data_IF_594907078787
#
_entry.id   IF_594907078787
#
_cell.length_a   1.000
_cell.length_b   1.000
_cell.length_c   1.000
_cell.angle_alpha   90.00
_cell.angle_beta   90.00
_cell.angle_gamma   90.00
#
_symmetry.space_group_name_H-M   'P 1'
#
loop_
_entity.id
_entity.type
_entity.pdbx_description
1 polymer ?
#
# COMPACT_ATOMS: atom_id res chain seq x y z
N UNK A 1 10.92 -5.00 -11.43
CA UNK A 1 11.37 -4.16 -10.02
C UNK A 1 10.56 -4.85 -9.42
N UNK A 2 11.51 -4.83 -7.44
CA UNK A 2 10.72 -5.83 -6.77
C UNK A 2 9.94 -4.73 -5.96
N UNK A 3 8.56 -5.80 -6.06
CA UNK A 3 7.52 -4.85 -4.80
C UNK A 3 7.82 -4.22 -4.01
N UNK A 4 7.47 -3.49 -3.24
CA UNK A 4 7.62 -2.59 -2.12
C UNK A 4 7.02 -3.17 -1.04
N UNK A 5 6.24 -4.18 -0.74
CA UNK A 5 5.99 -5.20 -0.17
C UNK A 5 5.12 -6.71 -0.56
N UNK A 6 5.42 -7.69 -0.28
CA UNK A 6 5.50 -8.81 -0.48
C UNK A 6 3.66 -9.19 0.09
N UNK A 7 2.81 -9.69 -0.62
CA UNK A 7 1.29 -9.99 -0.11
C UNK A 7 1.44 -10.04 1.44
N UNK A 8 1.88 -11.26 1.81
CA UNK A 8 2.35 -11.93 2.86
C UNK A 8 2.28 -10.87 3.94
N UNK A 9 3.64 -9.43 3.57
CA UNK A 9 3.60 -8.21 4.60
C UNK A 9 2.23 -7.78 4.91
N UNK A 10 1.60 -7.66 3.59
CA UNK A 10 0.74 -6.77 3.59
C UNK A 10 -0.28 -7.12 4.70
N UNK A 11 -0.29 -8.50 4.32
CA UNK A 11 -1.69 -9.09 5.17
C UNK A 11 -1.43 -9.30 6.39
N UNK A 12 -0.06 -9.06 6.99
CA UNK A 12 0.30 -9.65 8.47
C UNK A 12 0.27 -8.08 8.88
N UNK A 13 0.50 -7.00 8.42
CA UNK A 13 0.18 -5.81 8.56
C UNK A 13 -1.06 -5.08 8.63
N UNK A 14 -2.06 -5.91 8.39
CA UNK A 14 -3.66 -6.10 8.40
C UNK A 14 -4.29 -4.85 7.18
N UNK A 15 -3.28 -4.80 5.57
CA UNK A 15 -3.86 -4.51 4.44
C UNK A 15 -4.66 -5.27 4.05
N UNK A 16 -5.92 -5.14 3.16
CA UNK A 16 -6.87 -5.69 2.60
C UNK A 16 -6.24 -5.50 1.03
N UNK A 17 -6.15 -6.54 0.17
CA UNK A 17 -6.48 -6.39 -1.45
C UNK A 17 -7.93 -5.54 -1.70
N UNK A 18 -7.66 -4.17 -2.24
CA UNK A 18 -9.32 -3.63 -2.44
C UNK A 18 -9.78 -4.19 -4.39
N UNK A 19 -8.80 -5.26 -4.72
CA UNK A 19 -8.92 -5.36 -6.29
C UNK A 19 -8.52 -4.89 -7.07
N UNK A 20 -7.93 -5.33 -8.73
CA UNK A 20 -7.43 -4.88 -9.44
C UNK A 20 -7.87 -3.26 -9.87
N UNK A 21 -7.69 -2.41 -10.53
CA UNK A 21 -7.91 -1.55 -11.48
C UNK A 21 -7.76 -1.33 -13.20
N UNK A 22 -8.17 -1.54 -14.08
CA UNK A 22 -7.59 -1.76 -15.31
C UNK A 22 -7.10 0.49 -15.94
N UNK A 23 -5.93 -0.04 -16.45
CA UNK A 23 -5.44 0.70 -17.58
C UNK A 23 -5.73 0.89 -18.66
N UNK A 24 -5.63 2.42 -18.79
CA UNK A 24 -6.69 2.78 -20.88
C UNK A 24 -5.18 1.90 -21.50
N UNK A 25 -3.46 1.38 -20.93
CA UNK A 25 -2.82 1.10 -22.11
C UNK A 25 -2.80 -0.29 -21.74
N UNK A 26 -4.12 -1.01 -20.92
CA UNK A 26 -3.80 -2.59 -20.62
C UNK A 26 -2.74 -3.00 -19.75
N UNK A 27 -2.29 -2.41 -18.78
CA UNK A 27 -1.55 -2.53 -17.74
C UNK A 27 -2.44 -2.84 -16.67
N UNK A 28 -2.59 -2.93 -15.31
CA UNK A 28 -3.67 -3.47 -14.22
C UNK A 28 -2.92 -2.74 -12.61
N UNK A 29 -3.80 -2.01 -12.07
CA UNK A 29 -3.06 -1.91 -10.95
C UNK A 29 -3.34 -2.69 -9.97
N UNK A 30 -3.14 -3.20 -8.78
CA UNK A 30 -3.31 -3.94 -7.46
C UNK A 30 -3.23 -2.79 -6.04
N UNK A 31 -4.70 -2.44 -5.41
CA UNK A 31 -4.55 -1.85 -4.47
C UNK A 31 -4.61 -2.91 -3.14
N UNK A 32 -3.83 -2.27 -2.18
CA UNK A 32 -4.11 -2.70 -0.75
C UNK A 32 -4.31 -1.45 0.12
N UNK A 33 -5.15 -1.83 0.86
CA UNK A 33 -5.77 -0.73 2.08
C UNK A 33 -5.58 -0.68 3.73
N UNK A 34 -5.20 -0.31 4.30
CA UNK A 34 -4.97 -0.56 5.51
C UNK A 34 -6.01 1.09 6.41
N UNK A 35 -6.79 1.01 6.59
CA UNK A 35 -7.69 1.81 7.21
C UNK A 35 -7.70 1.56 8.77
N UNK A 36 -7.12 3.32 9.59
CA UNK A 36 -6.73 3.19 10.90
C UNK A 36 -8.17 4.46 11.33
N UNK A 37 -9.40 4.20 11.69
CA UNK A 37 -10.25 5.28 12.11
C UNK A 37 -10.65 6.21 10.28
N UNK A 38 -10.43 7.30 10.11
CA UNK A 38 -10.67 7.85 9.60
C UNK A 38 -9.65 8.22 8.23
N UNK A 39 -8.26 7.71 8.77
CA UNK A 39 -7.18 7.77 7.40
C UNK A 39 -7.58 6.56 7.26
N UNK A 40 -7.31 6.55 5.75
CA UNK A 40 -6.48 5.62 4.69
C UNK A 40 -5.11 5.50 4.53
N UNK A 41 -4.67 4.69 4.51
CA UNK A 41 -3.39 4.11 3.78
C UNK A 41 -3.52 3.32 2.53
N UNK A 42 -3.15 3.87 1.59
CA UNK A 42 -3.20 3.08 0.14
C UNK A 42 -2.07 2.51 -0.15
N UNK A 43 -1.48 1.04 -0.71
CA UNK A 43 -0.22 0.72 -1.22
C UNK A 43 -1.09 0.26 -2.79
N UNK A 44 -0.18 1.13 -4.24
CA UNK A 44 -1.19 1.21 -5.76
C UNK A 44 0.67 0.08 -5.93
N UNK A 45 0.33 -1.17 -6.47
CA UNK A 45 1.46 -1.77 -7.59
C UNK A 45 0.92 -1.62 -8.63
N UNK A 46 1.78 -1.18 -9.31
CA UNK A 46 1.42 -1.06 -11.06
C UNK A 46 2.10 -2.31 -11.82
N UNK A 47 0.80 -3.05 -12.24
CA UNK A 47 1.43 -4.17 -13.25
C UNK A 47 1.08 -4.09 -14.47
N UNK A 48 2.48 -4.66 -15.26
CA UNK A 48 2.34 -4.62 -16.52
C UNK A 48 1.41 -5.58 -17.48
N UNK A 49 1.22 -5.98 -18.49
CA UNK A 49 0.37 -6.58 -19.02
C UNK A 49 0.85 -8.66 -18.88
N UNK A 50 1.82 -8.61 -17.92
CA UNK A 50 2.70 -10.31 -17.73
C UNK A 50 2.05 -10.40 -16.61
N UNK A 51 1.52 -9.04 -15.75
CA UNK A 51 0.82 -9.46 -14.43
C UNK A 51 2.18 -9.31 -13.48
N UNK A 52 3.63 -8.50 -13.81
CA UNK A 52 5.20 -8.10 -13.15
C UNK A 52 4.79 -6.57 -12.76
N UNK A 53 5.12 -6.08 -11.23
CA UNK A 53 5.09 -5.08 -10.53
C UNK A 53 5.95 -4.17 -11.40
N UNK A 54 6.12 -3.42 -12.08
CA UNK A 54 6.39 -2.12 -12.69
C UNK A 54 6.94 -1.03 -11.79
N UNK A 55 6.05 -0.39 -11.22
CA UNK A 55 5.58 0.39 -10.50
C UNK A 55 5.42 0.24 -8.47
N UNK A 56 5.53 0.61 -7.63
CA UNK A 56 5.07 0.61 -6.40
C UNK A 56 5.09 2.05 -5.39
N UNK A 57 3.92 2.51 -4.89
CA UNK A 57 4.22 3.69 -3.82
C UNK A 57 3.35 3.53 -3.32
N UNK A 58 2.85 4.26 -2.30
CA UNK A 58 2.07 4.87 -0.92
C UNK A 58 1.21 5.74 -1.01
N UNK A 59 -0.11 6.00 -1.16
CA UNK A 59 -0.82 7.18 -0.78
C UNK A 59 -1.02 7.15 0.90
N UNK A 60 -1.24 8.41 1.57
CA UNK A 60 -1.41 8.50 3.05
C UNK A 60 -2.43 9.78 2.96
N UNK A 61 -3.69 9.45 3.16
CA UNK A 61 -4.59 10.78 2.83
C UNK A 61 -4.78 11.07 1.13
N UNK A 62 -4.02 12.07 1.06
CA UNK A 62 -3.95 12.84 -0.69
C UNK A 62 -2.32 13.13 -0.79
N UNK A 63 -1.46 12.41 0.06
CA UNK A 63 -0.17 12.50 -0.73
C UNK A 63 0.44 11.37 -1.13
N UNK A 64 1.15 10.79 -1.88
CA UNK A 64 2.01 10.01 -2.63
C UNK A 64 3.10 9.97 -2.84
N UNK A 65 3.40 9.12 -2.07
CA UNK A 65 5.35 9.00 -1.59
C UNK A 65 5.70 7.77 -2.19
N UNK A 66 6.66 7.92 -4.01
CA UNK A 66 6.99 6.83 -4.62
C UNK A 66 8.49 6.52 -3.79
N UNK A 67 8.89 7.35 -3.01
CA UNK A 67 10.16 6.43 -2.33
C UNK A 67 10.28 6.39 -0.76
N UNK A 68 8.90 5.80 -0.20
CA UNK A 68 9.01 5.61 1.07
C UNK A 68 9.43 4.50 1.58
N UNK A 69 10.59 4.22 2.64
CA UNK A 69 11.11 2.99 2.80
C UNK A 69 10.11 2.30 3.29
N UNK A 70 10.45 0.78 3.33
CA UNK A 70 9.74 0.12 3.72
C UNK A 70 9.89 -0.17 5.54
N UNK A 71 10.54 0.07 6.24
CA UNK A 71 11.05 0.48 7.25
C UNK A 71 9.87 1.18 7.85
N UNK A 72 9.74 2.50 7.20
CA UNK A 72 9.77 3.92 7.83
C UNK A 72 7.82 3.38 7.50
N UNK A 73 7.58 3.03 6.57
CA UNK A 73 5.85 2.82 6.49
C UNK A 73 5.47 1.85 8.13
N UNK A 74 6.34 0.85 8.16
CA UNK A 74 6.31 -0.07 9.56
C UNK A 74 6.40 0.73 10.31
N UNK A 75 7.31 1.36 10.46
CA UNK A 75 7.41 2.71 12.30
C UNK A 75 6.20 3.20 11.88
N UNK A 76 5.84 3.80 11.24
CA UNK A 76 4.37 4.72 11.12
C UNK A 76 3.54 3.73 11.78
N UNK A 77 2.89 2.95 11.11
CA UNK A 77 2.15 1.90 11.17
C UNK A 77 2.11 1.54 12.65
N UNK A 78 2.99 1.06 13.29
CA UNK A 78 3.04 1.00 14.84
C UNK A 78 2.94 2.08 15.79
N UNK A 79 3.12 3.56 15.36
CA UNK A 79 3.30 4.78 15.99
C UNK A 79 1.51 4.84 15.74
N UNK A 80 1.01 5.01 14.83
CA UNK A 80 -0.69 4.72 14.59
C UNK A 80 -1.61 4.20 15.27
N UNK A 81 -1.26 2.59 15.47
CA UNK A 81 -1.65 1.64 16.10
C UNK A 81 -1.76 2.09 17.71
N UNK A 82 -0.66 2.60 18.11
CA UNK A 82 -0.28 2.77 19.46
C UNK A 82 -0.80 3.77 20.50
N UNK A 83 -0.49 4.84 19.08
CA UNK A 83 -1.37 6.37 19.67
C UNK A 83 -2.88 6.33 20.06
N UNK A 84 -3.52 5.57 19.92
CA UNK A 84 -5.15 4.78 19.69
C UNK A 84 -5.17 4.13 20.96
N UNK A 85 -4.64 3.17 21.78
CA UNK A 85 -4.54 2.42 22.47
C UNK A 85 -4.55 3.25 23.87
N UNK A 86 -4.48 4.90 24.16
CA UNK A 86 -4.38 5.47 25.34
C UNK A 86 -5.17 6.71 25.29
N UNK A 87 -6.50 6.93 24.35
CA UNK A 87 -7.65 7.53 24.77
C UNK A 87 -8.85 6.74 25.13
#
# INVERSE_FOLDING_TARGET
>A
MTRFLTERELLDLGFRNIGPGDLDDGGTYEWWRYSIGELDIDITDELDSDGEVTGSYVEIGNEAFHHLKKTDLIKLLKILRHGRAGD
#
